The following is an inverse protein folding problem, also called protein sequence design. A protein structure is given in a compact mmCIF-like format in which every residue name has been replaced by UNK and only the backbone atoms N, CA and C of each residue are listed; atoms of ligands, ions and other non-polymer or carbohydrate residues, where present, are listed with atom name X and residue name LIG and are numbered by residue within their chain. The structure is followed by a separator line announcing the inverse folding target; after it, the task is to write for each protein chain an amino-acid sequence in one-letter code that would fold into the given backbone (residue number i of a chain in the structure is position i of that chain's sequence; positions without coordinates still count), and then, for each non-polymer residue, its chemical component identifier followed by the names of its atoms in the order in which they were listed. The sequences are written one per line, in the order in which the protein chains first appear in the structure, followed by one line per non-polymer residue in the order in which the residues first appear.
data_IF_705881500137
#
_entry.id   IF_705881500137
#
_cell.length_a   1.000
_cell.length_b   1.000
_cell.length_c   1.000
_cell.angle_alpha   90.00
_cell.angle_beta   90.00
_cell.angle_gamma   90.00
#
_symmetry.space_group_name_H-M   'P 1'
#
loop_
_entity.id
_entity.type
_entity.pdbx_description
1 polymer ?
#
# COMPACT_ATOMS: atom_id res chain seq x y z
N UNK A 1 -10.45 15.97 -14.37
CA UNK A 1 -9.54 16.93 -14.93
C UNK A 1 -10.26 17.73 -15.78
N UNK A 2 -10.11 19.29 -16.08
CA UNK A 2 -10.56 20.27 -17.21
C UNK A 2 -10.48 19.27 -18.82
N UNK A 3 -9.14 18.43 -18.86
CA UNK A 3 -8.87 17.87 -20.05
C UNK A 3 -9.57 16.36 -20.19
N UNK A 4 -10.78 16.12 -19.63
CA UNK A 4 -11.69 15.21 -19.74
C UNK A 4 -11.03 14.03 -19.10
N UNK A 5 -10.04 13.81 -18.39
CA UNK A 5 -9.80 12.59 -17.61
C UNK A 5 -10.10 12.14 -16.80
N UNK A 6 -10.54 11.04 -15.79
CA UNK A 6 -10.84 11.04 -14.87
C UNK A 6 -9.97 10.53 -13.84
N UNK A 7 -10.03 11.11 -12.60
CA UNK A 7 -8.87 10.86 -11.65
C UNK A 7 -9.63 10.81 -10.34
N UNK A 8 -9.01 10.33 -9.23
CA UNK A 8 -8.97 9.62 -7.74
C UNK A 8 -8.17 10.80 -7.08
N UNK A 9 -8.22 11.44 -6.45
CA UNK A 9 -8.20 12.60 -5.01
C UNK A 9 -8.28 11.76 -4.27
N UNK A 10 -6.77 11.48 -3.66
CA UNK A 10 -7.10 11.33 -1.96
C UNK A 10 -6.77 12.51 -1.20
N UNK A 11 -7.36 13.22 -0.50
CA UNK A 11 -6.88 14.01 0.71
C UNK A 11 -6.93 14.15 2.01
N UNK A 12 -5.71 14.80 2.74
CA UNK A 12 -5.56 14.31 4.35
C UNK A 12 -6.54 15.06 4.86
N UNK A 13 -7.27 13.82 5.98
CA UNK A 13 -8.21 14.50 6.62
C UNK A 13 -7.35 15.58 7.62
N UNK A 14 -8.32 17.15 8.08
CA UNK A 14 -7.43 17.89 8.85
C UNK A 14 -6.67 17.67 9.97
N UNK A 15 -5.81 17.61 10.98
CA UNK A 15 -5.82 17.64 11.76
C UNK A 15 -5.81 16.33 12.27
N UNK A 16 -5.38 14.90 11.21
CA UNK A 16 -5.03 13.95 11.74
C UNK A 16 -3.48 13.61 12.14
N UNK A 17 -2.94 13.87 11.76
CA UNK A 17 -1.66 14.25 12.48
C UNK A 17 -1.67 14.37 13.88
N UNK A 18 -2.21 15.31 14.12
CA UNK A 18 -2.01 15.67 15.60
C UNK A 18 -3.06 14.73 16.45
N UNK A 19 -4.42 14.53 16.01
CA UNK A 19 -4.91 12.97 16.24
C UNK A 19 -3.98 12.18 16.85
N UNK A 20 -3.32 11.74 15.78
CA UNK A 20 -2.56 10.57 15.69
C UNK A 20 -1.65 10.40 16.75
N UNK A 21 -1.20 11.74 16.96
CA UNK A 21 0.11 11.97 17.58
C UNK A 21 -0.73 11.98 18.95
N UNK A 22 -1.30 12.56 19.50
CA UNK A 22 -1.99 13.01 21.05
C UNK A 22 -2.09 11.12 21.14
N UNK A 23 -2.94 10.36 20.23
CA UNK A 23 -3.60 8.77 20.55
C UNK A 23 -2.28 8.18 20.97
N UNK A 24 -1.19 8.17 20.49
CA UNK A 24 0.38 7.63 20.90
C UNK A 24 0.65 8.29 22.11
N UNK A 25 1.24 9.50 22.03
CA UNK A 25 0.44 9.67 23.58
C UNK A 25 0.56 9.58 24.67
N UNK A 26 -0.75 8.94 24.41
CA UNK A 26 -1.89 8.73 25.43
C UNK A 26 -1.76 7.02 25.85
N UNK A 27 -1.59 6.41 24.78
CA UNK A 27 -0.83 4.57 24.98
C UNK A 27 0.60 4.68 25.71
N UNK A 28 0.97 5.89 25.32
CA UNK A 28 2.49 5.74 25.94
C UNK A 28 2.48 5.47 27.14
N UNK A 29 1.38 6.96 27.57
CA UNK A 29 1.13 7.17 29.14
C UNK A 29 0.75 6.57 29.74
N UNK A 30 -0.67 5.85 29.20
CA UNK A 30 -1.44 4.41 29.75
C UNK A 30 -0.36 2.72 30.36
N UNK A 31 0.16 2.91 29.28
CA UNK A 31 1.43 1.78 29.41
C UNK A 31 2.48 1.85 30.82
N UNK A 32 3.04 3.30 30.91
CA UNK A 32 3.97 3.78 32.00
C UNK A 32 2.81 3.45 33.46
N UNK A 33 2.00 3.56 33.49
CA UNK A 33 0.74 3.50 34.50
C UNK A 33 0.52 1.57 35.28
N UNK A 34 0.76 1.04 33.99
CA UNK A 34 0.18 -0.34 34.23
C UNK A 34 1.04 -1.13 35.17
N UNK A 35 0.92 -2.17 36.43
CA UNK A 35 1.77 -2.69 37.10
C UNK A 35 2.86 -3.61 36.28
N UNK A 36 4.49 -2.99 36.86
CA UNK A 36 5.32 -3.68 36.29
C UNK A 36 5.67 -5.50 35.87
N UNK A 37 4.75 -5.92 37.14
CA UNK A 37 4.58 -7.51 36.72
C UNK A 37 3.56 -8.22 35.39
N UNK A 38 3.01 -7.17 34.89
CA UNK A 38 2.22 -7.84 33.39
C UNK A 38 3.29 -7.50 31.97
N UNK A 39 4.24 -7.27 31.91
CA UNK A 39 4.79 -6.85 30.91
C UNK A 39 6.63 -7.20 31.60
N UNK A 40 6.93 -8.06 32.04
CA UNK A 40 7.82 -8.71 32.14
C UNK A 40 8.99 -9.89 31.31
N UNK A 41 8.94 -9.74 30.25
CA UNK A 41 9.61 -10.61 28.96
C UNK A 41 8.79 -10.47 27.69
N UNK A 42 7.86 -8.94 27.50
CA UNK A 42 7.16 -8.78 26.35
C UNK A 42 8.44 -7.40 25.77
N UNK A 43 8.15 -7.27 24.32
CA UNK A 43 8.82 -6.84 23.85
C UNK A 43 9.32 -4.76 24.59
N UNK A 44 10.14 -4.33 23.79
CA UNK A 44 9.91 -2.27 24.23
C UNK A 44 8.87 -1.85 23.56
N UNK A 45 7.86 -1.82 24.52
CA UNK A 45 7.06 -0.95 23.93
C UNK A 45 7.10 0.47 23.76
N UNK A 46 8.63 1.57 24.21
CA UNK A 46 8.19 2.35 23.25
C UNK A 46 9.38 2.02 21.59
N UNK A 47 9.97 1.18 21.64
CA UNK A 47 10.44 0.90 20.40
C UNK A 47 9.14 0.28 19.43
N UNK A 48 8.14 -0.18 19.88
CA UNK A 48 6.51 -0.77 19.10
C UNK A 48 6.05 0.31 19.00
N UNK A 49 5.69 1.59 19.90
CA UNK A 49 5.20 2.89 19.64
C UNK A 49 6.31 3.48 18.48
N UNK A 50 6.95 4.05 18.83
CA UNK A 50 7.85 4.86 18.02
C UNK A 50 8.06 3.75 16.50
N UNK A 51 7.84 2.55 16.35
CA UNK A 51 7.71 1.94 15.15
C UNK A 51 6.64 2.63 14.15
N UNK A 52 5.69 2.32 14.83
CA UNK A 52 3.92 2.20 14.85
C UNK A 52 3.75 3.53 14.78
N UNK A 53 4.59 4.87 15.11
CA UNK A 53 4.35 6.40 14.78
C UNK A 53 5.31 6.72 13.58
N UNK A 54 6.59 5.72 13.51
CA UNK A 54 7.27 6.56 12.20
C UNK A 54 6.11 5.42 10.84
N UNK A 55 5.83 4.69 10.86
CA UNK A 55 4.71 4.14 10.10
C UNK A 55 3.79 4.98 9.52
N UNK A 56 2.88 5.19 10.62
CA UNK A 56 1.48 5.94 10.67
C UNK A 56 2.10 7.43 9.82
N UNK A 57 2.82 7.80 10.66
CA UNK A 57 3.44 9.53 9.77
C UNK A 57 4.04 9.29 8.13
N UNK A 58 4.33 8.05 7.98
CA UNK A 58 4.83 7.53 6.83
C UNK A 58 3.53 7.56 5.55
N UNK A 59 2.82 7.52 6.17
CA UNK A 59 1.45 6.82 5.05
C UNK A 59 0.71 8.47 5.30
N UNK A 60 0.73 8.93 6.43
CA UNK A 60 0.06 10.56 6.12
C UNK A 60 0.82 11.56 5.52
N UNK A 61 2.00 10.86 4.66
CA UNK A 61 2.82 11.69 3.66
C UNK A 61 2.28 10.96 2.10
N UNK A 62 1.73 11.58 1.39
CA UNK A 62 1.24 11.31 0.05
C UNK A 62 2.33 11.52 -1.10
N UNK A 63 3.35 12.00 -0.76
CA UNK A 63 4.62 12.04 -1.63
C UNK A 63 5.43 10.66 -1.59
N UNK A 64 5.15 10.06 -0.51
CA UNK A 64 5.63 8.78 -0.37
C UNK A 64 4.98 7.47 -1.42
N UNK A 65 3.32 7.31 -0.87
CA UNK A 65 2.90 6.92 -1.62
C UNK A 65 2.98 7.01 -3.26
N UNK A 66 2.98 8.38 -3.89
CA UNK A 66 3.49 8.69 -4.82
C UNK A 66 4.74 8.34 -5.65
N UNK A 67 5.84 8.64 -4.90
CA UNK A 67 7.27 7.67 -4.83
C UNK A 67 7.11 6.08 -5.61
N UNK A 68 6.03 5.87 -4.39
CA UNK A 68 5.94 4.63 -4.30
C UNK A 68 5.06 3.88 -5.77
N UNK A 69 4.62 4.67 -6.18
CA UNK A 69 3.80 4.34 -7.41
C UNK A 69 5.16 4.34 -8.62
N UNK A 70 5.55 5.45 -8.33
CA UNK A 70 6.74 5.35 -9.53
C UNK A 70 7.65 4.73 -9.66
N UNK A 71 7.94 4.15 -8.57
CA UNK A 71 9.28 2.65 -8.37
C UNK A 71 8.29 1.43 -8.88
N UNK A 72 7.27 1.46 -8.76
CA UNK A 72 6.45 0.09 -8.58
C UNK A 72 6.18 0.28 -9.93
N UNK A 73 5.37 1.09 -11.14
CA UNK A 73 5.33 1.06 -12.32
C UNK A 73 6.79 0.57 -13.04
N UNK A 74 7.94 1.64 -12.27
CA UNK A 74 9.35 1.06 -13.39
C UNK A 74 9.79 -0.12 -13.43
N UNK A 75 9.37 -0.95 -11.73
CA UNK A 75 10.13 -2.04 -11.55
C UNK A 75 9.06 -3.38 -12.27
N UNK A 76 7.55 -2.99 -12.63
CA UNK A 76 6.77 -3.55 -13.69
C UNK A 76 7.05 -2.94 -14.26
N UNK A 77 7.41 -2.84 -15.05
CA UNK A 77 7.31 -2.00 -16.87
C UNK A 77 7.73 -3.15 -18.03
N UNK A 78 8.35 -4.01 -17.73
CA UNK A 78 8.07 -5.30 -18.57
C UNK A 78 7.41 -6.31 -18.36
N UNK A 79 6.41 -6.20 -17.43
CA UNK A 79 5.29 -7.17 -16.67
C UNK A 79 3.92 -6.81 -17.15
N UNK A 80 3.70 -7.11 -18.38
CA UNK A 80 2.96 -6.97 -19.30
C UNK A 80 0.91 -6.99 -18.67
N UNK A 81 0.98 -7.91 -17.95
CA UNK A 81 0.02 -7.66 -17.39
C UNK A 81 -0.38 -7.30 -15.64
N UNK A 82 0.34 -6.55 -15.63
CA UNK A 82 0.85 -5.42 -14.29
C UNK A 82 0.07 -4.22 -14.93
N UNK A 83 0.05 -2.97 -14.17
CA UNK A 83 -0.24 -2.13 -14.02
C UNK A 83 -0.60 -1.14 -13.12
N UNK A 84 -0.48 0.03 -13.00
CA UNK A 84 -0.37 1.37 -12.15
C UNK A 84 -1.08 2.27 -12.60
N UNK A 85 -2.10 2.98 -11.69
CA UNK A 85 -2.76 4.20 -12.63
C UNK A 85 -1.68 5.28 -12.65
N UNK A 86 -1.66 5.82 -13.16
CA UNK A 86 -0.86 7.51 -13.76
C UNK A 86 -0.88 8.13 -12.91
N UNK A 87 0.05 8.73 -12.33
CA UNK A 87 0.54 9.51 -11.24
C UNK A 87 0.12 10.99 -11.83
N UNK A 88 -0.46 11.77 -11.17
CA UNK A 88 -0.93 13.46 -11.83
C UNK A 88 0.07 14.33 -10.96
N UNK A 89 1.49 14.09 -10.99
CA UNK A 89 2.38 14.48 -9.90
C UNK A 89 1.82 16.32 -9.77
N UNK A 90 2.04 16.81 -10.86
CA UNK A 90 1.48 18.55 -11.33
C UNK A 90 0.22 18.77 -9.70
N UNK A 91 -0.47 17.92 -9.62
CA UNK A 91 -1.27 17.97 -8.81
C UNK A 91 -1.63 17.40 -7.18
N UNK A 92 -0.21 16.71 -7.31
CA UNK A 92 0.18 15.71 -5.55
C UNK A 92 0.96 17.00 -4.69
N UNK A 93 0.78 16.92 -3.55
CA UNK A 93 1.66 17.29 -2.53
C UNK A 93 1.28 16.25 -1.52
N UNK A 94 2.08 16.79 -0.15
CA UNK A 94 2.26 16.08 0.87
C UNK A 94 0.74 15.87 1.62
N UNK A 95 -0.42 16.27 1.25
CA UNK A 95 -1.79 16.49 1.72
C UNK A 95 -2.74 15.77 0.65
N UNK A 96 -2.20 15.92 -0.53
CA UNK A 96 -3.06 15.80 -1.91
C UNK A 96 -2.52 14.11 -2.68
N UNK A 97 -3.58 13.31 -2.73
CA UNK A 97 -2.75 12.69 -4.11
C UNK A 97 -3.53 12.62 -5.22
N UNK A 98 -3.01 12.87 -6.35
CA UNK A 98 -4.08 12.73 -7.54
C UNK A 98 -3.29 12.06 -8.52
N UNK A 99 -4.38 10.59 -8.83
CA UNK A 99 -4.18 9.42 -9.86
C UNK A 99 -5.15 9.48 -10.90
N UNK A 100 -5.01 8.75 -11.86
CA UNK A 100 -5.80 8.07 -12.53
C UNK A 100 -7.23 6.98 -11.90
N UNK A 101 -8.29 7.41 -12.02
CA UNK A 101 -9.48 6.73 -11.93
C UNK A 101 -9.49 5.20 -12.55
N UNK A 102 -9.28 4.49 -12.04
CA UNK A 102 -9.13 2.77 -12.74
C UNK A 102 -10.62 2.26 -12.55
N UNK A 103 -11.48 2.44 -13.71
CA UNK A 103 -12.24 1.70 -14.28
C UNK A 103 -12.47 0.30 -14.92
N UNK A 104 -12.35 -0.41 -12.92
CA UNK A 104 -11.93 -1.94 -13.06
C UNK A 104 -12.71 -2.61 -12.32
N UNK A 105 -12.83 -3.64 -12.00
CA UNK A 105 -13.66 -5.00 -11.44
C UNK A 105 -12.58 -4.92 -9.94
N UNK A 106 -13.17 -5.53 -9.09
CA UNK A 106 -12.61 -5.25 -7.29
C UNK A 106 -12.44 -7.23 -7.93
N UNK A 107 -10.96 -7.56 -7.31
CA UNK A 107 -10.34 -8.93 -7.73
C UNK A 107 -11.48 -9.99 -6.78
N UNK A 108 -12.14 -9.19 -5.84
CA UNK A 108 -13.24 -10.12 -5.24
C UNK A 108 -14.41 -10.24 -5.90
N UNK A 109 -14.95 -9.37 -6.60
CA UNK A 109 -16.01 -9.37 -7.42
C UNK A 109 -15.98 -10.89 -8.40
N UNK A 110 -16.09 -11.79 -8.00
CA UNK A 110 -16.08 -13.42 -8.59
C UNK A 110 -17.21 -13.06 -9.57
N UNK A 111 -18.26 -13.08 -9.45
CA UNK A 111 -19.15 -12.94 -10.14
C UNK A 111 -19.39 -12.32 -11.38
N UNK A 112 -19.06 -11.05 -11.39
CA UNK A 112 -18.83 -10.17 -12.38
C UNK A 112 -17.41 -10.07 -13.22
N UNK A 113 -16.54 -10.59 -12.40
CA UNK A 113 -15.52 -11.31 -13.59
C UNK A 113 -15.46 -12.77 -14.33
N UNK A 114 -16.23 -13.22 -14.10
CA UNK A 114 -17.02 -14.38 -14.95
C UNK A 114 -17.79 -13.91 -15.85
N UNK A 115 -18.97 -12.86 -15.20
CA UNK A 115 -19.97 -12.31 -16.58
C UNK A 115 -19.49 -11.49 -17.52
N UNK A 116 -17.92 -11.03 -16.95
CA UNK A 116 -16.87 -9.86 -17.87
C UNK A 116 -15.88 -11.12 -18.40
N UNK A 117 -16.31 -12.13 -18.75
CA UNK A 117 -15.50 -13.48 -19.14
C UNK A 117 -13.97 -13.84 -18.78
N UNK A 118 -13.71 -13.71 -17.42
CA UNK A 118 -12.44 -13.52 -17.20
C UNK A 118 -12.59 -15.15 -16.62
N UNK A 119 -11.30 -15.92 -16.97
CA UNK A 119 -10.48 -16.76 -16.06
C UNK A 119 -10.27 -16.38 -14.51
N UNK A 120 -10.59 -16.97 -14.04
CA UNK A 120 -10.61 -16.50 -12.42
C UNK A 120 -9.24 -17.54 -12.11
N UNK A 121 -8.77 -18.60 -12.50
CA UNK A 121 -7.18 -19.14 -12.05
C UNK A 121 -6.16 -18.03 -13.46
N UNK A 122 -6.38 -17.65 -13.82
CA UNK A 122 -5.67 -16.80 -14.95
C UNK A 122 -5.17 -15.70 -13.96
N UNK A 123 -6.22 -15.14 -13.40
CA UNK A 123 -5.71 -13.74 -12.71
C UNK A 123 -5.38 -14.29 -11.42
N UNK A 124 -5.73 -15.73 -11.10
CA UNK A 124 -5.37 -16.07 -9.85
C UNK A 124 -3.39 -16.40 -9.72
N UNK A 125 -3.30 -16.79 -10.88
CA UNK A 125 -2.17 -16.81 -11.49
C UNK A 125 -1.08 -15.69 -11.50
N UNK A 126 -1.60 -14.69 -12.11
CA UNK A 126 -1.14 -13.36 -12.70
C UNK A 126 -0.77 -12.82 -11.16
N UNK A 127 -1.81 -12.78 -10.20
CA UNK A 127 -1.37 -11.84 -8.79
C UNK A 127 -0.38 -12.36 -8.24
N UNK A 128 -0.26 -13.85 -8.02
CA UNK A 128 0.66 -14.33 -7.27
C UNK A 128 2.33 -14.91 -8.24
N UNK A 129 2.35 -14.99 -9.11
CA UNK A 129 3.43 -14.40 -10.13
C UNK A 129 3.79 -13.37 -9.94
N UNK A 130 3.18 -12.05 -9.65
CA UNK A 130 3.90 -10.78 -9.46
C UNK A 130 4.08 -10.48 -8.70
N UNK A 131 3.17 -11.11 -7.18
CA UNK A 131 3.49 -11.20 -5.90
C UNK A 131 4.78 -11.35 -5.44
N UNK A 132 4.93 -12.56 -5.96
CA UNK A 132 6.28 -13.22 -5.85
C UNK A 132 7.76 -12.89 -6.30
N UNK A 133 7.18 -12.08 -7.80
CA UNK A 133 8.17 -11.23 -8.38
C UNK A 133 8.28 -10.17 -7.30
N UNK A 134 8.17 -9.85 -6.78
CA UNK A 134 7.49 -8.22 -5.68
C UNK A 134 8.37 -8.78 -4.63
N UNK A 135 8.42 -9.38 -3.88
CA UNK A 135 9.17 -10.34 -2.47
C UNK A 135 10.62 -10.74 -3.18
N UNK A 136 10.96 -11.71 -4.54
CA UNK A 136 11.81 -12.67 -4.44
C UNK A 136 12.53 -11.56 -5.30
N UNK A 137 12.18 -11.11 -6.42
CA UNK A 137 13.28 -10.49 -7.35
C UNK A 137 13.04 -8.85 -7.07
N UNK A 138 12.39 -8.07 -6.86
CA UNK A 138 11.94 -6.95 -6.68
C UNK A 138 13.12 -6.56 -5.08
N UNK A 139 12.61 -7.09 -3.98
CA UNK A 139 12.87 -6.23 -2.96
C UNK A 139 11.37 -5.10 -2.44
N UNK A 140 10.81 -5.17 -3.20
CA UNK A 140 10.06 -4.11 -3.13
C UNK A 140 8.51 -4.34 -3.48
N UNK A 141 8.14 -4.62 -2.31
CA UNK A 141 6.38 -5.27 -2.16
C UNK A 141 5.03 -4.27 -1.51
N UNK A 142 4.04 -4.97 -2.06
CA UNK A 142 2.92 -4.56 -1.49
C UNK A 142 2.76 -5.09 0.39
N UNK A 143 2.88 -4.54 0.92
CA UNK A 143 2.70 -4.89 2.47
C UNK A 143 1.17 -5.15 3.30
N UNK A 144 0.40 -4.38 2.36
CA UNK A 144 -0.64 -4.98 2.85
C UNK A 144 -1.91 -5.53 1.40
N UNK A 145 -1.29 -6.54 0.79
CA UNK A 145 -2.05 -6.97 -0.64
C UNK A 145 -3.14 -7.73 -0.10
N UNK A 146 -4.22 -6.63 0.02
CA UNK A 146 -5.76 -7.05 0.14
C UNK A 146 -6.51 -6.99 -0.82
N UNK A 147 -7.82 -7.61 -1.23
CA UNK A 147 -8.51 -7.42 -2.05
C UNK A 147 -8.94 -6.18 -2.93
N UNK A 148 -9.42 -5.36 -2.03
CA UNK A 148 -9.96 -3.30 -2.21
C UNK A 148 -8.60 -3.44 -2.75
N UNK A 149 -7.25 -3.58 -2.81
CA UNK A 149 -6.07 -2.72 -3.30
C UNK A 149 -5.77 -2.62 -5.03
N UNK A 150 -6.57 -4.23 -5.23
CA UNK A 150 -6.40 -4.65 -6.69
C UNK A 150 -7.80 -4.87 -7.33
N UNK A 151 -7.23 -4.46 -8.39
CA UNK A 151 -8.57 -4.36 -9.24
C UNK A 151 -8.24 -5.16 -11.50
N UNK A 152 -9.12 -5.55 -11.41
CA UNK A 152 -8.80 -6.14 -13.07
C UNK A 152 -9.36 -5.23 -14.11
N UNK A 153 -8.44 -4.81 -15.00
CA UNK A 153 -8.81 -3.92 -16.10
C UNK A 153 -8.43 -4.45 -17.34
N UNK A 154 -8.76 -4.98 -18.08
CA UNK A 154 -8.64 -5.53 -19.89
C UNK A 154 -7.52 -6.62 -19.32
N UNK A 155 -7.99 -7.65 -18.44
CA UNK A 155 -6.91 -8.54 -18.06
C UNK A 155 -5.71 -8.29 -17.39
N UNK A 156 -5.86 -6.83 -16.98
CA UNK A 156 -4.17 -6.85 -16.37
C UNK A 156 -4.43 -6.97 -14.60
N UNK A 157 -3.59 -7.38 -13.72
CA UNK A 157 -3.49 -6.56 -12.69
C UNK A 157 -3.25 -5.13 -12.04
N UNK A 158 -4.26 -4.38 -11.44
CA UNK A 158 -4.11 -2.70 -11.17
C UNK A 158 -3.75 -2.99 -9.79
N UNK A 159 -2.73 -2.61 -9.06
CA UNK A 159 -2.66 -1.88 -7.82
C UNK A 159 -3.30 -0.44 -7.66
N UNK A 160 -3.69 -0.34 -6.40
CA UNK A 160 -4.64 0.80 -6.76
C UNK A 160 -4.22 1.70 -5.75
N UNK A 161 -3.17 1.12 -4.82
CA UNK A 161 -2.81 1.71 -3.33
C UNK A 161 -1.59 1.33 -2.91
N UNK A 162 -0.58 2.34 -2.97
CA UNK A 162 0.77 1.83 -2.22
C UNK A 162 0.69 3.03 -1.41
N UNK A 163 0.40 2.93 -0.58
CA UNK A 163 0.51 3.80 0.61
C UNK A 163 1.50 2.94 1.63
N UNK A 164 1.10 1.48 1.25
CA UNK A 164 2.16 0.65 2.32
C UNK A 164 2.67 -0.14 1.95
N UNK A 165 4.25 -0.15 1.67
CA UNK A 165 5.06 -0.96 0.77
C UNK A 165 6.27 -1.19 1.71
N UNK A 166 6.57 -2.61 1.71
CA UNK A 166 7.62 -2.93 2.05
C UNK A 166 9.04 -3.27 1.69
N UNK A 167 10.00 -3.32 1.77
CA UNK A 167 11.72 -3.26 0.94
C UNK A 167 12.55 -4.26 2.21
N UNK A 168 12.94 -5.24 1.37
CA UNK A 168 13.80 -6.60 2.32
C UNK A 168 15.51 -6.26 2.28
N UNK A 169 15.98 -6.02 2.90
CA UNK A 169 17.50 -5.95 2.96
C UNK A 169 18.11 -6.98 2.03
N UNK A 170 19.21 -6.65 1.37
CA UNK A 170 20.13 -8.00 0.74
C UNK A 170 20.34 -9.18 1.42
N UNK A 171 20.30 -8.86 2.94
CA UNK A 171 20.02 -10.17 4.21
C UNK A 171 19.34 -10.70 4.10
N UNK A 172 17.93 -9.98 3.95
CA UNK A 172 16.35 -10.79 3.87
C UNK A 172 16.32 -11.38 2.84
N UNK A 173 16.60 -10.62 1.82
CA UNK A 173 16.26 -11.95 0.44
C UNK A 173 17.20 -12.96 0.77
N UNK A 174 18.54 -13.05 1.30
CA UNK A 174 19.55 -14.25 0.94
C UNK A 174 18.74 -15.35 2.04
N UNK A 175 17.94 -14.99 3.27
CA UNK A 175 17.65 -15.63 4.33
C UNK A 175 16.50 -16.24 3.38
N UNK A 176 15.65 -15.44 2.53
CA UNK A 176 14.67 -16.53 2.05
C UNK A 176 14.87 -17.20 0.82
N UNK A 177 15.87 -17.22 0.00
CA UNK A 177 16.57 -18.09 -0.65
C UNK A 177 17.10 -19.10 0.06
#
# INVERSE_FOLDING_TARGET
LKSGEEVVVKIQRKGIYEMMARDIDFIRKAIKLMPPISLKGMADFDLVLDELWSVTRDEMNFLTEASNIEEFARRNKDVNFVQTPVLYQQYTTVHVLVMEYIDGCGIDEKEKLLEDGYDLKEIGSKLVDNYIKQVMDDGFFHADPHSGNVKIRDGKIVWIDMGMMGRLTEHDREMIT
#
